data_IF_894739165638
#
_entry.id   IF_894739165638
#
_cell.length_a   1.000
_cell.length_b   1.000
_cell.length_c   1.000
_cell.angle_alpha   90.00
_cell.angle_beta   90.00
_cell.angle_gamma   90.00
#
_symmetry.space_group_name_H-M   'P 1'
#
loop_
_entity.id
_entity.type
_entity.pdbx_description
1 polymer ?
#
# COMPACT_ATOMS: atom_id res chain seq x y z
N UNK A 1 17.85 34.36 52.74
CA UNK A 1 17.89 34.51 51.32
C UNK A 1 18.75 33.02 51.73
N UNK A 2 18.10 31.70 51.34
CA UNK A 2 19.01 30.29 51.51
C UNK A 2 18.92 29.85 50.33
N UNK A 3 20.03 29.07 49.57
CA UNK A 3 19.81 28.52 48.30
C UNK A 3 19.07 27.00 48.45
N UNK A 4 18.06 26.62 47.89
CA UNK A 4 17.50 25.18 48.19
C UNK A 4 18.90 24.47 46.40
N UNK A 5 19.26 23.35 47.65
CA UNK A 5 19.77 22.47 46.55
C UNK A 5 19.16 21.25 45.91
N UNK A 6 19.26 21.50 44.54
CA UNK A 6 18.64 20.87 43.49
C UNK A 6 19.19 19.72 43.88
N UNK A 7 18.98 18.96 44.11
CA UNK A 7 18.70 16.92 44.51
C UNK A 7 18.90 15.97 42.83
N UNK A 8 19.68 16.34 42.02
CA UNK A 8 19.39 15.31 40.85
C UNK A 8 19.72 13.64 41.54
N UNK A 9 18.64 12.92 41.61
CA UNK A 9 18.56 11.74 41.60
C UNK A 9 18.98 11.20 40.58
N UNK A 10 20.05 10.38 40.25
CA UNK A 10 20.64 10.17 39.05
C UNK A 10 20.32 8.88 39.64
N UNK A 11 18.96 8.25 38.70
CA UNK A 11 18.60 6.83 38.25
C UNK A 11 19.75 5.82 37.56
N UNK A 12 20.55 4.98 38.51
CA UNK A 12 21.15 4.33 37.78
C UNK A 12 20.23 3.09 37.22
N UNK A 13 20.05 3.40 35.90
CA UNK A 13 19.16 2.20 34.89
C UNK A 13 20.15 0.87 34.84
N UNK A 14 19.97 -0.52 35.30
CA UNK A 14 20.83 -1.10 34.80
C UNK A 14 20.95 -1.57 33.39
N UNK A 15 21.96 -1.85 33.32
CA UNK A 15 22.47 -2.24 31.92
C UNK A 15 21.99 -3.43 31.51
N UNK A 16 21.21 -3.82 31.11
CA UNK A 16 21.08 -5.28 30.67
C UNK A 16 21.71 -5.40 29.52
N UNK A 17 23.42 -6.16 29.85
CA UNK A 17 24.26 -6.92 28.95
C UNK A 17 23.34 -8.02 28.07
N UNK A 18 23.46 -8.05 26.55
CA UNK A 18 23.70 -9.70 26.04
C UNK A 18 22.40 -10.16 25.74
N UNK A 19 21.36 -9.62 25.00
CA UNK A 19 21.25 -10.70 23.60
C UNK A 19 22.13 -10.95 22.14
N UNK A 20 23.27 -11.65 21.98
CA UNK A 20 23.95 -11.68 20.94
C UNK A 20 22.49 -12.21 20.07
N UNK A 21 22.07 -11.31 18.88
CA UNK A 21 21.81 -11.25 17.85
C UNK A 21 22.98 -11.83 16.96
N UNK A 22 23.40 -12.96 17.23
CA UNK A 22 23.89 -13.68 15.94
C UNK A 22 23.17 -13.98 14.37
N UNK A 23 22.62 -13.10 13.94
CA UNK A 23 21.93 -13.48 12.51
C UNK A 23 22.94 -14.30 11.97
N UNK A 24 23.18 -15.70 11.75
CA UNK A 24 23.71 -16.25 11.06
C UNK A 24 22.31 -16.13 9.78
N UNK A 25 23.02 -15.62 8.85
CA UNK A 25 22.58 -15.70 7.69
C UNK A 25 22.71 -16.90 7.09
N UNK A 26 22.11 -17.92 7.06
CA UNK A 26 22.07 -19.28 6.63
C UNK A 26 21.63 -19.07 5.09
N UNK A 27 23.13 -18.88 4.69
CA UNK A 27 22.83 -18.74 2.62
C UNK A 27 22.46 -20.43 3.07
N UNK A 28 21.12 -20.65 2.63
CA UNK A 28 20.78 -21.47 2.07
C UNK A 28 21.08 -21.92 0.94
N UNK A 29 21.75 -22.33 0.26
CA UNK A 29 22.01 -23.33 -0.98
C UNK A 29 21.19 -24.28 -1.22
N UNK A 30 20.56 -23.87 -2.49
CA UNK A 30 20.19 -25.10 -3.37
C UNK A 30 18.79 -26.13 -2.68
N UNK A 31 17.95 -25.23 -3.04
CA UNK A 31 16.44 -25.78 -2.60
C UNK A 31 15.19 -25.90 -4.01
N UNK A 32 15.41 -26.13 -5.05
CA UNK A 32 14.83 -27.20 -6.30
C UNK A 32 13.36 -26.40 -6.10
N UNK A 33 12.80 -25.55 -6.97
CA UNK A 33 11.73 -24.80 -7.20
C UNK A 33 11.16 -26.54 -8.43
N UNK A 34 9.96 -27.20 -8.22
CA UNK A 34 9.20 -27.77 -9.31
C UNK A 34 9.24 -27.31 -9.76
N UNK A 35 9.50 -27.62 -11.08
CA UNK A 35 8.56 -27.33 -12.48
C UNK A 35 7.53 -27.60 -12.80
N UNK A 36 6.69 -26.95 -12.37
CA UNK A 36 5.09 -27.08 -12.36
C UNK A 36 4.74 -27.39 -13.99
N UNK A 37 5.20 -28.82 -14.49
CA UNK A 37 4.80 -29.28 -15.69
C UNK A 37 2.89 -29.21 -15.65
N UNK A 38 2.53 -28.12 -15.82
CA UNK A 38 1.34 -28.26 -15.89
C UNK A 38 1.26 -28.38 -17.52
N UNK A 39 0.71 -29.93 -17.60
CA UNK A 39 0.72 -30.69 -18.89
C UNK A 39 -0.76 -30.03 -19.43
N UNK A 40 -1.17 -29.15 -20.29
CA UNK A 40 -2.15 -28.79 -21.08
C UNK A 40 -2.33 -30.03 -22.03
N UNK A 41 -3.28 -31.35 -21.41
CA UNK A 41 -3.54 -32.00 -22.93
C UNK A 41 -4.83 -31.37 -23.61
N UNK A 42 -4.68 -30.74 -24.78
CA UNK A 42 -5.73 -30.22 -25.77
C UNK A 42 -5.74 -31.48 -26.77
N UNK A 43 -6.81 -32.36 -26.41
CA UNK A 43 -7.51 -33.25 -27.53
C UNK A 43 -8.00 -32.62 -28.41
N UNK A 44 -7.35 -33.45 -29.45
CA UNK A 44 -7.61 -33.13 -31.21
C UNK A 44 -9.25 -33.01 -31.75
N UNK A 45 -8.52 -31.99 -32.76
CA UNK A 45 -10.09 -31.45 -33.24
C UNK A 45 -9.88 -30.54 -34.56
N UNK A 46 -9.27 -30.31 -35.48
CA UNK A 46 -9.53 -30.78 -36.50
C UNK A 46 -10.59 -30.22 -37.86
N UNK A 47 -10.69 -29.35 -37.95
CA UNK A 47 -11.04 -28.84 -39.07
C UNK A 47 -10.34 -28.52 -40.33
N UNK A 48 -10.16 -29.27 -41.80
CA UNK A 48 -9.71 -28.90 -42.56
C UNK A 48 -10.25 -27.91 -43.77
N UNK A 49 -9.33 -27.54 -44.75
CA UNK A 49 -9.91 -26.00 -45.63
C UNK A 49 -9.13 -25.04 -45.17
N UNK A 50 -8.85 -23.75 -46.08
CA UNK A 50 -8.55 -24.09 -47.62
C UNK A 50 -7.64 -22.72 -47.86
N UNK A 51 -7.05 -23.32 -48.83
CA UNK A 51 -5.76 -23.37 -49.68
C UNK A 51 -6.33 -21.28 -50.36
N UNK A 52 -5.37 -20.65 -49.88
CA UNK A 52 -5.20 -19.32 -50.50
C UNK A 52 -3.97 -18.98 -50.13
N UNK A 53 -2.74 -18.52 -51.03
CA UNK A 53 -3.11 -18.33 -52.42
C UNK A 53 -1.44 -18.53 -52.69
N UNK A 54 -0.89 -18.88 -53.27
CA UNK A 54 0.79 -18.86 -53.73
C UNK A 54 0.75 -17.96 -55.28
N UNK A 55 1.74 -16.74 -54.68
CA UNK A 55 1.85 -15.92 -56.11
C UNK A 55 2.73 -14.61 -55.48
N UNK A 56 3.50 -14.01 -54.75
CA UNK A 56 4.10 -12.75 -54.97
C UNK A 56 5.19 -12.74 -54.13
N UNK A 57 6.38 -13.22 -54.85
CA UNK A 57 7.77 -13.55 -55.15
C UNK A 57 8.20 -11.72 -55.45
N UNK A 58 8.12 -10.75 -54.61
CA UNK A 58 8.85 -9.75 -54.93
C UNK A 58 10.36 -10.04 -54.11
N UNK A 59 11.50 -10.38 -54.67
CA UNK A 59 12.60 -11.08 -54.18
C UNK A 59 13.33 -9.80 -53.87
N UNK A 60 13.05 -9.14 -52.91
CA UNK A 60 13.80 -8.11 -52.32
C UNK A 60 13.55 -9.03 -50.96
N UNK A 61 14.45 -9.74 -50.34
CA UNK A 61 14.50 -9.65 -48.74
C UNK A 61 15.81 -8.91 -48.44
N UNK A 62 15.12 -7.83 -48.11
CA UNK A 62 15.22 -6.78 -47.52
C UNK A 62 14.98 -7.28 -45.91
N UNK A 63 15.94 -8.33 -45.58
CA UNK A 63 16.14 -9.01 -44.18
C UNK A 63 16.52 -7.33 -43.12
N UNK A 64 15.56 -6.79 -42.84
CA UNK A 64 15.60 -5.80 -42.20
C UNK A 64 16.20 -6.35 -40.56
N UNK A 65 17.96 -5.73 -40.82
CA UNK A 65 18.59 -6.02 -39.40
C UNK A 65 18.17 -5.56 -38.26
N UNK A 66 17.39 -6.93 -37.70
CA UNK A 66 17.02 -6.76 -35.99
C UNK A 66 17.43 -5.58 -35.15
N UNK A 67 17.13 -4.40 -35.27
CA UNK A 67 17.79 -3.37 -34.62
C UNK A 67 17.65 -3.94 -32.82
N UNK A 68 18.68 -4.06 -32.50
CA UNK A 68 19.26 -4.30 -30.84
C UNK A 68 18.34 -2.82 -29.87
N UNK A 69 17.07 -2.71 -29.67
CA UNK A 69 17.00 -1.84 -29.03
C UNK A 69 17.18 -1.87 -27.24
N UNK A 70 17.88 -0.36 -26.58
CA UNK A 70 17.83 -0.78 -25.40
C UNK A 70 16.60 -1.36 -24.37
N UNK A 71 17.03 -2.00 -23.23
CA UNK A 71 15.87 -2.36 -22.85
C UNK A 71 15.53 -1.17 -22.43
N UNK A 72 13.98 -1.11 -22.17
CA UNK A 72 13.36 0.14 -21.73
C UNK A 72 13.24 0.20 -20.79
N UNK A 73 13.63 1.28 -19.39
CA UNK A 73 13.23 1.45 -18.37
C UNK A 73 11.81 0.38 -17.57
N UNK A 74 12.09 0.56 -16.68
CA UNK A 74 10.84 -0.59 -16.40
C UNK A 74 9.76 0.75 -15.97
N UNK A 75 8.65 -0.38 -16.70
CA UNK A 75 7.15 0.25 -16.84
C UNK A 75 7.08 1.48 -18.18
N UNK A 76 8.45 1.09 -18.74
CA UNK A 76 7.49 1.53 -19.82
C UNK A 76 7.82 0.84 -21.18
N UNK A 77 6.71 0.70 -22.35
CA UNK A 77 7.32 0.01 -23.27
C UNK A 77 7.05 0.77 -24.73
N UNK A 78 7.87 0.18 -25.72
CA UNK A 78 7.79 0.54 -26.86
C UNK A 78 6.62 0.92 -27.81
N UNK A 79 5.94 1.56 -28.50
CA UNK A 79 4.75 1.60 -29.37
C UNK A 79 5.22 1.70 -30.21
N UNK A 80 4.39 1.77 -31.77
CA UNK A 80 4.53 1.30 -33.04
C UNK A 80 6.04 1.16 -33.41
N UNK A 81 6.36 0.33 -33.04
CA UNK A 81 7.17 -0.73 -33.49
C UNK A 81 7.15 -1.17 -34.89
N UNK A 82 7.81 -0.41 -35.98
CA UNK A 82 8.04 -0.80 -37.07
C UNK A 82 9.76 -1.87 -37.06
N UNK A 83 9.48 -3.22 -37.56
CA UNK A 83 10.53 -4.19 -37.70
C UNK A 83 11.68 -3.82 -37.91
N UNK A 84 11.48 -2.64 -38.61
CA UNK A 84 12.93 -2.59 -40.34
C UNK A 84 13.56 -1.24 -39.61
N UNK A 85 12.97 -0.19 -39.01
CA UNK A 85 13.80 1.02 -38.61
C UNK A 85 13.97 2.09 -37.58
N UNK A 86 13.20 1.70 -36.31
CA UNK A 86 13.19 2.14 -34.92
C UNK A 86 12.54 0.97 -33.91
N UNK A 87 12.85 1.79 -32.45
CA UNK A 87 12.60 1.01 -31.59
C UNK A 87 11.22 1.29 -31.18
N UNK A 88 10.38 2.34 -32.19
CA UNK A 88 9.29 2.69 -31.62
C UNK A 88 9.60 4.10 -30.65
N UNK A 89 8.58 4.59 -30.03
CA UNK A 89 8.32 5.78 -29.16
C UNK A 89 8.27 5.05 -27.49
N UNK A 90 9.32 5.33 -27.17
CA UNK A 90 9.20 5.11 -25.63
C UNK A 90 8.07 5.77 -24.88
N UNK A 91 6.99 4.49 -24.67
CA UNK A 91 5.52 5.27 -23.86
C UNK A 91 6.01 4.40 -22.16
N UNK A 92 5.87 5.76 -21.24
CA UNK A 92 6.03 5.02 -20.09
C UNK A 92 4.38 5.03 -18.95
N UNK A 93 3.70 4.23 -18.73
CA UNK A 93 2.40 4.30 -18.75
C UNK A 93 2.18 4.95 -17.52
N UNK A 94 3.02 4.47 -16.53
CA UNK A 94 3.18 5.29 -15.52
C UNK A 94 4.06 6.53 -14.94
N UNK A 95 3.57 7.35 -14.48
CA UNK A 95 4.73 8.29 -14.10
C UNK A 95 4.44 8.92 -12.59
N UNK A 96 5.49 8.69 -11.51
CA UNK A 96 4.53 8.64 -10.51
C UNK A 96 5.20 10.29 -9.94
N UNK A 97 5.78 11.11 -10.64
CA UNK A 97 6.59 12.26 -10.22
C UNK A 97 6.30 13.50 -10.78
N UNK A 98 6.18 14.89 -10.74
CA UNK A 98 6.34 16.20 -11.09
C UNK A 98 5.04 16.11 -11.71
N UNK A 99 4.46 17.26 -12.35
CA UNK A 99 3.65 18.18 -12.47
C UNK A 99 2.51 17.17 -13.51
N UNK A 100 3.01 16.58 -14.14
CA UNK A 100 1.66 15.42 -15.00
C UNK A 100 2.37 14.27 -14.60
N UNK A 101 1.94 13.99 -13.22
CA UNK A 101 2.28 12.05 -12.73
C UNK A 101 0.80 11.75 -13.04
N UNK A 102 0.77 10.65 -13.92
CA UNK A 102 -0.38 9.75 -14.17
C UNK A 102 0.19 8.58 -13.28
N UNK A 103 -0.60 8.73 -12.08
CA UNK A 103 -0.85 6.93 -11.40
C UNK A 103 -1.98 6.34 -11.52
N UNK A 104 -1.73 4.86 -11.89
CA UNK A 104 -3.43 4.30 -12.43
C UNK A 104 -4.28 4.87 -11.11
N UNK A 105 -5.61 4.70 -12.03
CA UNK A 105 -7.06 5.01 -10.95
C UNK A 105 -7.33 3.63 -10.60
N UNK A 106 -7.38 3.17 -9.11
CA UNK A 106 -8.07 2.09 -9.04
C UNK A 106 -9.06 2.40 -8.21
N UNK A 107 -9.99 1.27 -7.84
CA UNK A 107 -11.40 0.68 -7.60
C UNK A 107 -11.36 1.19 -6.16
N UNK A 108 -12.46 2.13 -6.05
CA UNK A 108 -12.20 2.17 -4.55
C UNK A 108 -13.80 1.93 -3.96
N UNK A 109 -15.02 1.31 -4.91
CA UNK A 109 -16.06 0.60 -4.45
C UNK A 109 -16.21 -0.04 -3.85
N UNK A 110 -17.35 -0.17 -2.30
CA UNK A 110 -17.16 -1.25 -1.29
C UNK A 110 -18.83 -1.48 -1.28
N UNK A 111 -19.19 -2.79 -0.92
CA UNK A 111 -20.40 -2.61 0.18
C UNK A 111 -20.44 -3.05 1.78
N UNK A 112 -19.03 -3.46 1.68
CA UNK A 112 -18.37 -3.74 3.54
C UNK A 112 -16.59 -3.72 3.26
N UNK A 113 -16.33 -3.39 4.37
CA UNK A 113 -15.13 -2.79 5.08
C UNK A 113 -13.88 -4.11 4.49
N UNK A 114 -14.75 -5.27 4.63
CA UNK A 114 -13.76 -6.39 4.37
C UNK A 114 -13.44 -6.43 2.93
N UNK A 115 -14.16 -5.90 1.91
CA UNK A 115 -13.31 -5.43 0.33
C UNK A 115 -12.35 -4.28 0.22
N UNK A 116 -11.97 -3.60 1.50
CA UNK A 116 -11.44 -2.71 1.72
C UNK A 116 -10.08 -2.68 2.07
N UNK A 117 -8.78 -2.74 1.53
CA UNK A 117 -7.08 -2.50 1.84
C UNK A 117 -6.99 -0.94 1.72
N UNK A 118 -6.08 -1.10 2.88
CA UNK A 118 -4.74 0.34 2.89
C UNK A 118 -3.80 0.19 2.02
N UNK A 119 -3.40 1.10 0.83
CA UNK A 119 -2.34 1.27 0.58
C UNK A 119 -1.70 2.41 0.88
N UNK A 120 -0.01 2.36 0.21
CA UNK A 120 0.65 3.55 0.59
C UNK A 120 1.35 3.55 -0.66
N UNK A 121 0.59 5.33 -1.86
CA UNK A 121 1.49 6.08 -2.53
C UNK A 121 2.20 6.69 -2.32
N UNK A 122 3.40 6.82 -2.46
CA UNK A 122 4.47 7.76 -2.34
C UNK A 122 4.39 9.13 -3.85
N UNK A 123 3.55 10.35 -3.06
CA UNK A 123 3.13 11.62 -3.77
C UNK A 123 4.44 12.39 -4.32
N UNK A 124 5.29 12.39 -3.45
CA UNK A 124 6.38 13.25 -4.10
C UNK A 124 8.03 12.70 -3.65
N UNK A 125 9.00 13.05 -4.20
CA UNK A 125 10.60 12.25 -3.70
C UNK A 125 10.67 13.29 -2.65
N UNK A 126 10.51 13.42 -1.63
CA UNK A 126 10.64 13.47 -0.25
C UNK A 126 9.84 12.64 0.58
N UNK A 127 9.60 11.50 0.23
CA UNK A 127 8.40 10.48 1.10
C UNK A 127 7.32 10.81 1.43
N UNK A 128 6.61 11.82 0.92
CA UNK A 128 5.05 11.83 1.40
C UNK A 128 4.56 11.08 0.99
N UNK A 129 3.57 10.10 2.03
CA UNK A 129 2.79 9.31 1.79
C UNK A 129 1.26 9.54 1.66
N UNK A 130 0.45 9.09 0.53
CA UNK A 130 -0.66 9.15 0.44
C UNK A 130 -1.21 7.49 1.26
N UNK A 131 -1.90 7.32 2.44
CA UNK A 131 -2.57 6.02 2.65
C UNK A 131 -3.98 5.99 1.61
N UNK A 132 -4.02 5.17 0.89
CA UNK A 132 -4.86 5.44 0.18
C UNK A 132 -6.40 4.08 0.81
N UNK A 133 -7.54 3.93 0.87
CA UNK A 133 -8.30 2.93 0.34
C UNK A 133 -8.89 2.41 -0.47
N UNK A 134 -8.18 1.14 -1.28
CA UNK A 134 -8.80 0.50 -2.43
C UNK A 134 -9.79 -0.41 -1.79
N UNK A 135 -10.48 -1.19 -3.13
CA UNK A 135 -10.33 -2.69 -3.01
C UNK A 135 -9.57 -3.63 -2.93
N UNK A 136 -9.73 -4.60 -1.98
CA UNK A 136 -8.99 -5.68 -1.78
C UNK A 136 -8.62 -6.64 -3.00
N UNK A 137 -9.21 -6.99 -4.51
CA UNK A 137 -9.00 -7.05 -5.05
C UNK A 137 -7.60 -6.03 -6.24
N UNK A 138 -7.70 -5.50 -6.37
CA UNK A 138 -6.75 -3.91 -6.54
C UNK A 138 -5.73 -3.82 -5.56
N UNK A 139 -5.53 -4.63 -4.85
CA UNK A 139 -3.91 -4.64 -4.04
C UNK A 139 -2.86 -4.93 -4.89
N UNK A 140 -2.82 -6.24 -5.46
CA UNK A 140 -1.76 -6.71 -6.37
C UNK A 140 -1.46 -5.81 -7.68
N UNK A 141 -2.41 -5.17 -8.17
CA UNK A 141 -2.06 -3.81 -9.74
C UNK A 141 -1.56 -2.94 -8.73
N UNK A 142 -2.11 -2.68 -7.45
CA UNK A 142 -1.62 -1.23 -6.87
C UNK A 142 -0.07 -1.65 -6.83
N UNK A 143 0.42 -2.26 -6.01
CA UNK A 143 1.86 -3.16 -5.77
C UNK A 143 2.90 -2.93 -6.47
N UNK A 144 2.12 -3.82 -7.92
CA UNK A 144 3.05 -3.64 -9.10
C UNK A 144 3.04 -2.05 -9.72
N UNK A 145 2.20 -1.08 -9.84
CA UNK A 145 2.40 0.06 -9.41
C UNK A 145 3.29 0.85 -8.91
N UNK A 146 3.27 0.91 -7.73
CA UNK A 146 4.18 1.48 -6.99
C UNK A 146 5.94 0.29 -7.03
N UNK A 147 5.85 -0.40 -7.41
CA UNK A 147 7.03 -1.21 -7.49
C UNK A 147 7.93 -0.31 -8.73
N UNK A 148 7.13 -0.09 -9.81
CA UNK A 148 7.96 1.00 -11.08
C UNK A 148 7.73 2.25 -10.78
N UNK A 149 7.11 2.81 -9.42
CA UNK A 149 7.44 4.03 -8.83
C UNK A 149 8.53 4.20 -8.35
N UNK A 150 9.20 3.32 -7.38
CA UNK A 150 10.36 3.25 -6.18
C UNK A 150 11.28 3.86 -6.93
N UNK A 151 11.15 3.00 -8.49
CA UNK A 151 12.92 3.57 -9.19
C UNK A 151 12.43 4.79 -9.73
N UNK A 152 11.52 5.74 -9.74
CA UNK A 152 11.73 6.70 -10.29
C UNK A 152 11.87 7.87 -9.47
N UNK A 153 11.60 7.77 -7.90
CA UNK A 153 11.84 8.97 -7.12
C UNK A 153 13.07 9.17 -6.87
N UNK A 154 13.71 10.53 -7.85
CA UNK A 154 15.02 10.54 -7.51
C UNK A 154 14.62 11.27 -5.61
N UNK A 155 15.83 10.72 -4.81
CA UNK A 155 16.77 11.38 -3.73
C UNK A 155 17.00 13.30 -3.91
N UNK A 156 15.29 13.81 -3.28
CA UNK A 156 15.36 15.02 -3.21
C UNK A 156 16.29 15.39 -1.90
N UNK A 157 17.03 14.85 -1.05
CA UNK A 157 17.68 15.46 -0.04
C UNK A 157 17.04 16.42 1.04
N UNK A 158 15.29 15.90 0.69
CA UNK A 158 14.48 16.43 2.05
C UNK A 158 14.41 15.42 3.54
N UNK A 159 13.85 15.69 4.10
CA UNK A 159 13.25 15.09 5.34
C UNK A 159 12.22 14.12 4.78
N UNK A 160 11.74 13.06 5.38
CA UNK A 160 10.21 12.56 5.30
C UNK A 160 9.31 13.46 4.90
N UNK A 161 8.43 13.36 3.88
CA UNK A 161 7.40 13.89 4.39
C UNK A 161 6.11 13.30 5.31
N UNK A 162 5.25 13.90 5.41
CA UNK A 162 3.95 13.60 6.22
C UNK A 162 3.21 12.69 5.09
N UNK A 163 2.21 11.72 6.41
CA UNK A 163 1.37 10.68 6.00
C UNK A 163 0.31 10.94 5.55
N UNK A 164 -0.57 11.38 4.85
CA UNK A 164 -1.87 11.81 4.69
C UNK A 164 -2.91 10.80 4.43
N UNK A 165 -4.26 10.49 4.63
CA UNK A 165 -5.03 9.45 4.68
C UNK A 165 -6.17 10.35 3.67
N UNK A 166 -7.21 9.59 2.84
CA UNK A 166 -8.06 10.03 2.24
C UNK A 166 -9.13 11.01 2.51
N UNK A 167 -9.48 11.29 4.04
CA UNK A 167 -10.18 12.16 4.41
C UNK A 167 -9.54 13.85 5.01
N UNK A 168 -7.82 13.81 4.39
CA UNK A 168 -6.94 15.01 4.58
C UNK A 168 -6.13 14.90 6.07
N UNK A 169 -6.33 13.85 6.96
CA UNK A 169 -5.83 13.52 8.14
C UNK A 169 -4.65 13.43 7.98
N UNK A 170 -3.58 14.30 8.87
CA UNK A 170 -2.17 13.40 8.92
C UNK A 170 -1.65 12.84 10.27
N UNK A 171 -0.71 11.95 9.81
CA UNK A 171 -0.48 11.10 10.71
C UNK A 171 1.25 11.71 11.88
N UNK A 172 0.74 12.03 12.93
CA UNK A 172 0.95 12.58 14.19
C UNK A 172 2.27 12.19 14.76
N UNK A 173 2.20 10.58 14.31
CA UNK A 173 2.83 9.48 15.33
C UNK A 173 2.09 9.09 16.28
N UNK A 174 0.50 9.25 16.45
CA UNK A 174 0.28 8.32 17.57
C UNK A 174 -1.13 7.73 17.30
N UNK A 175 -1.19 7.99 15.73
CA UNK A 175 -2.72 7.61 15.52
C UNK A 175 -2.50 6.26 14.56
N UNK A 176 -3.28 5.16 14.28
CA UNK A 176 -3.41 4.74 13.60
C UNK A 176 -4.30 4.85 11.68
N UNK A 177 -3.60 4.16 11.20
CA UNK A 177 -4.72 4.62 9.63
C UNK A 177 -5.69 3.50 9.83
N UNK A 178 -6.77 3.67 9.29
CA UNK A 178 -7.87 3.30 8.80
C UNK A 178 -8.77 3.00 8.01
N UNK A 179 -9.03 2.15 7.21
CA UNK A 179 -9.59 1.61 6.32
C UNK A 179 -11.18 1.00 6.59
N UNK A 180 -12.14 2.39 5.85
CA UNK A 180 -13.57 2.01 6.07
C UNK A 180 -14.34 2.48 4.87
N UNK A 181 -15.84 1.39 4.63
CA UNK A 181 -16.24 1.98 3.61
C UNK A 181 -17.37 3.16 3.77
N UNK A 182 -17.12 3.89 3.25
CA UNK A 182 -17.98 5.26 3.72
C UNK A 182 -18.80 5.38 1.84
N UNK A 183 -19.63 5.44 2.43
CA UNK A 183 -20.35 5.82 1.12
C UNK A 183 -20.55 5.19 -0.36
N UNK A 184 -20.22 3.65 -0.09
CA UNK A 184 -20.16 2.85 -0.79
C UNK A 184 -18.09 3.12 -1.68
N UNK A 185 -17.34 3.96 -0.89
CA UNK A 185 -16.13 3.78 -0.95
C UNK A 185 -15.18 4.05 -0.02
N UNK A 186 -13.72 2.58 -0.37
CA UNK A 186 -12.85 2.85 0.61
C UNK A 186 -12.28 4.51 0.71
N UNK A 187 -12.33 4.31 2.00
CA UNK A 187 -11.78 5.79 2.81
C UNK A 187 -11.21 5.48 3.45
N UNK A 188 -9.66 6.22 3.83
CA UNK A 188 -8.84 6.16 4.89
C UNK A 188 -8.79 7.05 5.39
N UNK A 189 -8.85 7.47 6.96
CA UNK A 189 -8.60 8.08 8.15
C UNK A 189 -7.45 7.81 9.41
N UNK A 190 -6.76 8.79 9.72
CA UNK A 190 -6.07 8.20 10.82
C UNK A 190 -6.78 8.38 12.21
N UNK A 191 -6.96 7.63 13.44
CA UNK A 191 -7.77 7.21 14.24
C UNK A 191 -6.71 7.22 15.63
N UNK A 192 -7.25 7.50 17.01
CA UNK A 192 -6.89 7.41 18.26
C UNK A 192 -6.61 5.50 18.28
N UNK A 193 -5.78 5.22 18.82
CA UNK A 193 -5.22 3.79 19.62
C UNK A 193 -6.32 3.16 20.20
N UNK A 194 -6.32 1.73 20.54
CA UNK A 194 -7.47 1.64 21.47
C UNK A 194 -6.73 1.38 22.66
N UNK A 195 -7.57 1.96 23.91
CA UNK A 195 -7.05 2.10 25.16
C UNK A 195 -6.72 4.27 25.15
N UNK A 196 -6.64 4.62 23.90
CA UNK A 196 -6.13 6.28 23.90
C UNK A 196 -7.56 7.03 24.34
N UNK A 197 -7.17 8.31 25.35
CA UNK A 197 -8.47 8.97 25.60
C UNK A 197 -8.50 9.90 24.54
N UNK A 198 -10.11 9.72 24.42
CA UNK A 198 -10.76 10.49 23.22
C UNK A 198 -11.75 11.94 24.44
N UNK A 199 -10.16 13.12 24.35
CA UNK A 199 -10.44 14.64 25.22
C UNK A 199 -11.03 15.07 24.42
N UNK A 200 -11.14 15.34 23.19
CA UNK A 200 -11.74 16.19 22.13
C UNK A 200 -12.96 16.01 21.75
N UNK A 201 -13.65 17.30 22.02
CA UNK A 201 -15.29 16.90 20.77
C UNK A 201 -14.93 16.40 19.39
N UNK A 202 -14.99 15.38 18.85
CA UNK A 202 -14.15 14.66 17.38
C UNK A 202 -13.24 14.13 17.35
N UNK A 203 -12.87 13.69 18.63
CA UNK A 203 -11.67 12.38 18.11
C UNK A 203 -12.32 11.03 17.97
N UNK A 204 -11.83 11.21 16.98
CA UNK A 204 -12.17 9.46 16.79
C UNK A 204 -11.62 8.43 16.17
N UNK A 205 -11.90 7.16 17.92
CA UNK A 205 -11.34 6.14 17.94
C UNK A 205 -10.70 5.72 16.34
N UNK A 206 -9.81 4.75 16.22
CA UNK A 206 -9.18 4.03 15.44
C UNK A 206 -10.84 2.81 14.84
N UNK A 207 -10.59 1.96 13.91
CA UNK A 207 -11.29 1.22 13.41
C UNK A 207 -12.16 0.07 14.06
N UNK A 208 -13.12 0.14 14.26
CA UNK A 208 -14.05 -1.24 15.29
C UNK A 208 -13.88 -0.66 16.83
N UNK A 209 -13.55 0.66 16.83
CA UNK A 209 -13.44 1.62 18.10
C UNK A 209 -14.15 2.57 18.23
N UNK A 210 -14.97 2.77 20.18
CA UNK A 210 -15.73 4.08 19.98
C UNK A 210 -15.14 4.03 21.25
N UNK A 211 -15.41 5.76 20.79
CA UNK A 211 -15.14 6.64 21.80
C UNK A 211 -15.84 6.17 23.33
N UNK A 212 -15.65 5.72 24.40
CA UNK A 212 -16.75 5.24 25.12
C UNK A 212 -16.45 5.59 26.66
N UNK A 213 -17.99 5.95 27.37
CA UNK A 213 -17.90 6.97 28.43
C UNK A 213 -18.38 5.78 29.87
N UNK A 214 -17.22 4.75 30.30
CA UNK A 214 -17.73 3.35 30.64
C UNK A 214 -18.32 3.79 31.87
N UNK A 215 -18.61 5.06 32.83
CA UNK A 215 -18.89 4.84 34.05
C UNK A 215 -19.95 5.79 34.26
N UNK A 216 -20.46 6.59 33.63
CA UNK A 216 -21.47 7.85 34.03
C UNK A 216 -20.40 8.67 35.40
N UNK A 217 -20.13 8.31 36.07
CA UNK A 217 -19.28 8.94 37.77
C UNK A 217 -18.31 9.98 36.81
N UNK A 218 -18.28 11.13 37.16
CA UNK A 218 -16.86 12.18 37.18
C UNK A 218 -15.72 11.19 37.47
N UNK A 219 -15.03 11.40 36.53
CA UNK A 219 -13.55 10.83 36.83
C UNK A 219 -13.01 9.46 35.99
N UNK A 220 -13.82 9.44 34.84
CA UNK A 220 -13.68 8.05 34.41
C UNK A 220 -13.36 8.99 33.07
N UNK A 221 -12.21 9.18 32.31
CA UNK A 221 -12.03 9.95 30.71
C UNK A 221 -12.78 8.59 29.95
N UNK A 222 -12.97 9.52 28.68
CA UNK A 222 -13.34 8.56 27.27
C UNK A 222 -12.32 7.79 26.98
N UNK A 223 -12.24 7.01 26.69
CA UNK A 223 -11.10 5.84 25.71
C UNK A 223 -11.45 5.27 24.54
N UNK A 224 -11.09 4.86 23.80
CA UNK A 224 -11.47 4.38 22.60
C UNK A 224 -11.56 2.52 22.98
N UNK A 225 -12.40 2.15 22.77
CA UNK A 225 -12.79 0.69 23.40
C UNK A 225 -13.36 0.20 22.11
N UNK A 226 -13.16 -1.73 22.22
CA UNK A 226 -13.94 -2.37 20.61
C UNK A 226 -15.51 -1.80 21.07
N UNK A 227 -16.08 -1.12 19.62
CA UNK A 227 -17.40 -1.49 19.27
C UNK A 227 -17.94 -2.92 19.58
N UNK A 228 -18.98 -2.74 20.52
CA UNK A 228 -19.80 -4.12 21.10
C UNK A 228 -20.73 -4.14 20.31
N UNK A 229 -21.58 -5.75 19.55
CA UNK A 229 -23.11 -5.38 19.03
C UNK A 229 -23.87 -5.11 19.55
N UNK A 230 -24.76 -4.79 18.80
CA UNK A 230 -26.28 -4.13 20.01
C UNK A 230 -27.11 -5.15 20.51
N UNK A 231 -26.59 -6.61 20.09
CA UNK A 231 -27.70 -7.01 20.34
C UNK A 231 -27.27 -7.67 21.97
N UNK A 232 -26.16 -7.57 22.12
CA UNK A 232 -24.68 -7.91 23.44
C UNK A 232 -25.70 -7.21 24.64
N UNK A 233 -25.63 -8.03 25.78
CA UNK A 233 -26.22 -7.28 26.90
C UNK A 233 -25.53 -6.32 27.59
N UNK A 234 -25.14 -5.11 27.72
CA UNK A 234 -24.81 -3.90 28.32
C UNK A 234 -24.12 -3.28 27.25
N UNK A 235 -24.45 -3.59 26.01
CA UNK A 235 -24.28 -2.90 24.55
C UNK A 235 -25.02 -1.56 24.66
N UNK A 236 -24.63 -0.58 24.23
CA UNK A 236 -25.70 0.77 24.66
C UNK A 236 -24.50 1.78 23.60
N UNK A 237 -25.19 2.12 22.74
CA UNK A 237 -24.62 3.00 21.38
C UNK A 237 -23.11 2.39 20.88
N UNK A 238 -23.07 0.96 20.94
CA UNK A 238 -21.85 0.66 20.75
C UNK A 238 -20.64 0.48 21.62
N UNK A 239 -21.16 0.68 22.80
CA UNK A 239 -19.96 0.74 24.09
C UNK A 239 -20.51 -0.14 24.94
N UNK A 240 -19.34 -0.75 25.45
CA UNK A 240 -19.32 -1.85 26.40
C UNK A 240 -20.13 -1.00 27.59
N UNK A 241 -21.38 -0.90 28.30
CA UNK A 241 -21.44 -0.69 29.67
C UNK A 241 -20.98 -1.71 30.96
N UNK A 242 -19.55 -0.68 31.38
CA UNK A 242 -18.87 -1.96 32.49
C UNK A 242 -19.68 -1.61 33.71
N UNK A 243 -20.41 -2.37 34.49
CA UNK A 243 -20.84 -2.21 35.79
C UNK A 243 -19.76 -1.64 37.26
#
# INVERSE_FOLDING_TARGET
>A
MRPLASTILLLALPFVAGCDLDAQIATEDGGNRPSDAGGRADAGGGDAGDAMDAGGTDGGTDACVEVECPAPPDGCHYEGFDICTTCGTLVCDVMCGGATSTFPTYDRTCTDVSECVIVDHQTDCCGAIAAMGIRADEESAFDDAEALCRGMYPACGCAAGPRTADDGTTYDGSREVRVECVAGSCTTTFGLPSGAACTAPGDTCGAGLSCCYPCGIPGCDNVCEPTCDPGDPGCVDGCMLRP
#
